data_IF_932687468660
#
_entry.id   IF_932687468660
#
_cell.length_a   1.000
_cell.length_b   1.000
_cell.length_c   1.000
_cell.angle_alpha   90.00
_cell.angle_beta   90.00
_cell.angle_gamma   90.00
#
_symmetry.space_group_name_H-M   'P 1'
#
loop_
_entity.id
_entity.type
_entity.pdbx_description
1 polymer ?
#
# COMPACT_ATOMS: atom_id res chain seq x y z
N UNK A 1 -4.94 -8.52 15.71
CA UNK A 1 -4.81 -8.90 14.08
C UNK A 1 -5.30 -10.05 14.21
N UNK A 2 -5.95 -9.57 12.42
CA UNK A 2 -6.63 -9.81 11.63
C UNK A 2 -5.96 -9.89 10.36
N UNK A 3 -6.05 -10.87 9.73
CA UNK A 3 -5.04 -11.36 7.98
C UNK A 3 -5.92 -11.30 6.79
N UNK A 4 -6.11 -10.92 5.95
CA UNK A 4 -6.82 -11.05 4.71
C UNK A 4 -5.94 -11.61 3.55
N UNK A 5 -5.90 -12.07 2.72
CA UNK A 5 -5.23 -12.33 1.69
C UNK A 5 -6.01 -12.82 0.12
N UNK A 6 -7.05 -12.61 0.27
CA UNK A 6 -8.26 -12.13 -0.94
C UNK A 6 -9.10 -10.86 -0.62
N UNK A 7 -9.81 -10.38 -1.90
CA UNK A 7 -10.58 -9.19 -1.70
C UNK A 7 -11.80 -9.49 -0.55
N UNK A 8 -12.31 -11.22 -1.10
CA UNK A 8 -13.61 -11.45 0.04
C UNK A 8 -12.94 -11.54 1.35
N UNK A 9 -12.20 -11.81 1.91
CA UNK A 9 -11.33 -11.39 3.07
C UNK A 9 -11.21 -10.24 3.57
N UNK A 10 -10.66 -9.10 2.85
CA UNK A 10 -10.61 -7.51 3.21
C UNK A 10 -11.90 -7.22 3.65
N UNK A 11 -12.91 -7.73 2.23
CA UNK A 11 -14.37 -7.03 3.27
C UNK A 11 -14.92 -7.67 3.58
N UNK A 12 -14.74 -8.95 3.83
CA UNK A 12 -15.48 -9.03 5.48
C UNK A 12 -14.67 -8.97 6.41
N UNK A 13 -13.50 -8.50 6.34
CA UNK A 13 -12.59 -8.03 7.75
C UNK A 13 -13.12 -6.15 8.36
N UNK A 14 -13.05 -5.53 6.75
CA UNK A 14 -13.85 -4.34 7.22
C UNK A 14 -14.93 -3.79 6.99
N UNK A 15 -15.62 -4.74 6.90
CA UNK A 15 -17.41 -4.81 6.98
C UNK A 15 -17.97 -4.16 7.76
N UNK A 16 -18.07 -4.62 8.86
CA UNK A 16 -18.25 -4.44 10.27
C UNK A 16 -17.87 -3.58 10.41
N UNK A 17 -16.53 -2.03 10.35
CA UNK A 17 -16.14 -0.86 10.67
C UNK A 17 -17.22 -0.08 9.62
N UNK A 18 -17.78 -0.76 8.44
CA UNK A 18 -18.39 0.23 7.56
C UNK A 18 -19.55 -0.04 8.13
N UNK A 19 -20.38 -0.62 7.95
CA UNK A 19 -21.34 -0.37 8.96
C UNK A 19 -21.56 -0.02 10.09
N UNK A 20 -20.72 -0.20 10.85
CA UNK A 20 -20.81 1.10 12.33
C UNK A 20 -20.32 2.26 11.56
N UNK A 21 -19.82 2.76 10.20
CA UNK A 21 -19.77 4.19 9.97
C UNK A 21 -18.50 4.71 10.69
N UNK A 22 -17.61 3.56 11.59
CA UNK A 22 -15.95 3.62 11.51
C UNK A 22 -14.85 4.47 10.31
N UNK A 23 -14.48 5.54 10.91
CA UNK A 23 -13.44 5.35 9.31
C UNK A 23 -12.23 4.59 9.49
N UNK A 24 -12.28 4.13 8.26
CA UNK A 24 -10.83 3.52 7.77
C UNK A 24 -9.91 4.02 7.73
N UNK A 25 -8.10 3.79 7.96
CA UNK A 25 -7.31 4.15 8.01
C UNK A 25 -5.99 3.71 7.28
N UNK A 26 -5.42 3.34 6.46
CA UNK A 26 -4.51 2.83 5.56
C UNK A 26 -3.64 3.22 5.47
N UNK A 27 -2.57 2.27 5.76
CA UNK A 27 -1.29 2.06 5.86
C UNK A 27 -0.08 1.49 4.18
N UNK A 28 -0.04 1.89 2.96
CA UNK A 28 0.47 0.75 2.31
C UNK A 28 1.74 0.78 2.25
N UNK A 29 2.59 -0.46 2.16
CA UNK A 29 3.62 -0.57 2.20
C UNK A 29 4.19 -1.94 1.49
N UNK A 30 5.13 -2.65 1.35
CA UNK A 30 5.48 -3.48 0.79
C UNK A 30 6.54 -4.47 1.62
N UNK A 31 6.29 -4.44 2.57
CA UNK A 31 6.67 -5.47 4.21
C UNK A 31 8.33 -4.89 4.26
N UNK A 32 8.67 -5.76 4.55
CA UNK A 32 10.33 -5.78 5.41
C UNK A 32 9.98 -4.15 6.31
N UNK A 33 9.32 -4.54 7.20
CA UNK A 33 9.06 -3.41 7.91
C UNK A 33 10.06 -2.79 9.28
N UNK A 34 9.96 -1.63 9.60
CA UNK A 34 10.89 -1.07 10.22
C UNK A 34 10.23 -0.10 10.91
N UNK A 35 10.92 0.90 12.55
CA UNK A 35 10.18 1.68 13.23
C UNK A 35 9.36 2.67 12.60
N UNK A 36 9.76 3.39 11.14
CA UNK A 36 8.82 4.51 10.34
C UNK A 36 7.75 3.76 9.87
N UNK A 37 7.47 2.72 9.69
CA UNK A 37 6.52 1.39 9.28
C UNK A 37 5.42 1.78 10.13
N UNK A 38 5.84 1.13 11.60
CA UNK A 38 5.20 1.20 12.73
C UNK A 38 4.62 2.48 13.69
N UNK A 39 5.25 3.81 12.93
CA UNK A 39 5.20 5.31 13.67
C UNK A 39 3.65 5.49 12.89
N UNK A 40 3.71 5.16 11.33
CA UNK A 40 2.62 5.55 10.43
C UNK A 40 1.17 4.38 11.09
N UNK A 41 1.41 3.17 11.41
CA UNK A 41 0.29 2.15 11.99
C UNK A 41 0.05 3.03 13.15
N UNK A 42 0.69 3.16 14.18
CA UNK A 42 0.46 4.10 15.54
C UNK A 42 -0.25 5.35 15.14
N UNK A 43 0.10 6.33 14.43
CA UNK A 43 -0.53 7.67 13.89
C UNK A 43 -2.05 7.30 13.49
N UNK A 44 -2.14 5.89 12.60
CA UNK A 44 -3.59 5.77 12.03
C UNK A 44 -4.40 5.56 13.49
N UNK A 45 -3.83 4.69 13.92
CA UNK A 45 -4.83 3.96 15.17
C UNK A 45 -5.08 5.15 16.32
N UNK A 46 -4.04 5.91 16.62
CA UNK A 46 -4.40 7.14 17.64
C UNK A 46 -5.68 7.96 17.24
N UNK A 47 -6.18 7.95 15.93
CA UNK A 47 -7.37 8.85 15.25
C UNK A 47 -9.07 7.98 15.57
N UNK A 48 -8.66 6.81 16.40
CA UNK A 48 -9.67 5.83 16.44
C UNK A 48 -10.40 5.06 15.33
N UNK A 49 -9.51 4.70 13.87
CA UNK A 49 -10.28 4.45 12.99
C UNK A 49 -9.87 3.05 12.76
N UNK A 50 -10.94 1.91 11.94
CA UNK A 50 -9.79 0.71 11.87
C UNK A 50 -9.03 0.93 10.77
N UNK A 51 -8.19 0.24 11.59
CA UNK A 51 -6.75 0.08 10.53
C UNK A 51 -6.50 -0.80 9.30
N UNK A 52 -6.58 -0.95 8.20
CA UNK A 52 -5.48 -1.67 7.18
C UNK A 52 -4.07 -1.51 7.25
N UNK A 53 -3.61 -2.59 7.01
CA UNK A 53 -1.90 -2.16 6.79
C UNK A 53 -1.81 -3.19 5.34
N UNK A 54 -1.52 -2.92 4.22
CA UNK A 54 -1.20 -3.86 2.91
C UNK A 54 0.43 -4.07 3.30
N UNK A 55 0.71 -5.32 2.77
CA UNK A 55 1.57 -5.72 2.56
C UNK A 55 1.63 -6.45 1.39
N UNK A 56 2.63 -5.40 0.17
CA UNK A 56 2.65 -5.95 -1.20
C UNK A 56 3.74 -5.61 -1.82
N UNK A 57 4.63 -6.65 -2.25
CA UNK A 57 5.34 -6.31 -3.43
C UNK A 57 5.37 -5.75 -4.83
N UNK A 58 4.79 -5.15 -5.13
CA UNK A 58 4.14 -4.43 -6.50
C UNK A 58 5.54 -4.54 -7.66
N UNK A 59 4.85 -5.70 -8.17
CA UNK A 59 5.87 -5.67 -9.29
C UNK A 59 6.45 -4.39 -10.30
N UNK A 60 4.96 -3.91 -10.77
CA UNK A 60 4.86 -2.78 -11.84
C UNK A 60 5.55 -1.69 -11.47
N UNK A 61 6.10 -1.66 -10.03
CA UNK A 61 6.98 -0.03 -9.57
C UNK A 61 8.38 -0.52 -9.93
N UNK A 62 9.18 -1.78 -10.27
CA UNK A 62 10.40 -1.71 -9.97
C UNK A 62 10.94 -1.86 -12.26
N UNK A 63 11.80 -0.97 -11.98
CA UNK A 63 12.21 -0.83 -13.43
C UNK A 63 13.56 -2.10 -13.76
N UNK A 64 14.00 -2.71 -12.71
CA UNK A 64 15.07 -3.77 -12.98
C UNK A 64 14.30 -5.18 -12.16
N UNK A 65 14.80 -6.17 -12.82
CA UNK A 65 13.96 -7.75 -12.10
C UNK A 65 14.84 -8.06 -11.35
N UNK A 66 15.72 -7.93 -11.34
CA UNK A 66 16.92 -8.11 -10.15
C UNK A 66 16.68 -7.99 -8.83
N UNK A 67 16.55 -6.01 -8.99
CA UNK A 67 15.59 -5.46 -7.77
C UNK A 67 14.49 -6.13 -6.89
N UNK A 68 13.42 -6.58 -8.03
CA UNK A 68 12.45 -7.02 -7.44
C UNK A 68 12.67 -8.29 -6.99
N UNK A 69 13.35 -9.54 -7.30
CA UNK A 69 13.80 -10.86 -6.98
C UNK A 69 14.32 -10.28 -5.60
N UNK A 70 15.56 -9.62 -5.57
CA UNK A 70 16.12 -9.20 -4.37
C UNK A 70 15.16 -8.45 -3.54
N UNK A 71 14.15 -8.20 -3.86
CA UNK A 71 13.30 -7.26 -2.58
C UNK A 71 13.20 -8.53 -1.32
N UNK A 72 13.20 -7.09 -0.36
CA UNK A 72 13.59 -8.50 0.99
C UNK A 72 11.98 -8.96 1.23
N UNK A 73 11.35 -9.95 1.35
CA UNK A 73 10.19 -10.83 2.12
C UNK A 73 10.16 -11.57 3.65
N UNK A 74 9.79 -10.89 4.19
CA UNK A 74 9.94 -11.17 5.98
C UNK A 74 8.51 -11.72 6.60
N UNK A 75 7.63 -11.97 6.02
CA UNK A 75 6.18 -12.23 6.34
C UNK A 75 5.82 -11.80 7.60
N UNK A 76 6.87 -13.36 8.08
CA UNK A 76 6.43 -13.61 9.90
C UNK A 76 7.37 -12.43 10.44
N UNK A 77 8.09 -12.09 10.26
CA UNK A 77 8.52 -10.76 10.81
C UNK A 77 7.94 -9.26 10.88
N UNK A 78 7.38 -9.12 9.65
CA UNK A 78 6.02 -8.30 9.72
C UNK A 78 5.01 -8.44 10.68
N UNK A 79 4.35 -9.53 10.61
CA UNK A 79 3.30 -9.88 11.19
C UNK A 79 4.44 -10.18 13.09
N UNK A 80 4.89 -9.93 13.25
CA UNK A 80 5.30 -10.38 14.45
C UNK A 80 5.58 -8.64 15.24
N UNK A 81 6.01 -7.88 14.09
CA UNK A 81 6.35 -6.66 14.21
C UNK A 81 4.65 -5.73 14.47
N UNK A 82 3.99 -6.04 13.59
CA UNK A 82 2.08 -5.61 13.45
C UNK A 82 1.67 -5.82 14.75
N UNK A 83 2.25 -7.00 15.55
CA UNK A 83 1.56 -7.86 16.32
C UNK A 83 1.27 -6.84 18.05
N UNK A 84 1.63 -5.85 17.85
CA UNK A 84 1.63 -4.67 19.06
C UNK A 84 0.65 -4.56 18.54
N UNK A 85 0.01 -3.86 17.45
CA UNK A 85 -1.24 -2.92 17.34
C UNK A 85 -2.76 -3.84 16.93
N UNK A 86 -3.54 -3.70 18.29
CA UNK A 86 -4.60 -3.99 18.64
C UNK A 86 -5.39 -3.68 17.23
N UNK A 87 -6.22 -4.92 17.42
CA UNK A 87 -7.54 -4.52 16.27
C UNK A 87 -7.03 -4.35 14.30
N UNK A 88 -5.71 -4.34 14.05
CA UNK A 88 -5.19 -4.31 12.87
C UNK A 88 -5.68 -5.30 12.20
N UNK A 89 -6.18 -4.87 10.53
CA UNK A 89 -6.18 -5.87 9.39
C UNK A 89 -5.22 -5.82 8.77
N UNK A 90 -4.26 -6.62 8.58
CA UNK A 90 -2.97 -7.29 7.21
C UNK A 90 -3.78 -7.47 6.26
N UNK A 91 -4.01 -6.89 4.84
CA UNK A 91 -3.90 -7.41 3.88
C UNK A 91 -2.84 -7.92 3.13
N UNK A 92 -2.79 -9.14 2.94
CA UNK A 92 -1.48 -9.72 2.52
C UNK A 92 -1.99 -10.70 0.93
N UNK A 93 -1.70 -9.60 -0.28
CA UNK A 93 -2.29 -9.93 -1.51
C UNK A 93 -1.29 -10.54 -2.33
N UNK A 94 -1.59 -11.47 -3.55
CA UNK A 94 -0.63 -11.65 -4.10
C UNK A 94 -0.87 -10.71 -5.25
N UNK A 95 -0.61 -10.83 -6.44
CA UNK A 95 -0.15 -10.34 -8.02
C UNK A 95 -1.57 -10.61 -8.25
N UNK A 96 -2.02 -11.95 -8.31
CA UNK A 96 -3.33 -12.44 -8.53
C UNK A 96 -4.79 -11.32 -8.41
N UNK A 97 -4.60 -11.22 -6.98
CA UNK A 97 -5.39 -10.04 -6.22
C UNK A 97 -5.50 -8.79 -6.55
N UNK A 98 -4.47 -8.24 -6.89
CA UNK A 98 -4.04 -6.54 -7.24
C UNK A 98 -4.90 -6.65 -8.56
N UNK A 99 -3.87 -7.45 -9.29
CA UNK A 99 -3.89 -7.38 -10.72
C UNK A 99 -4.71 -8.59 -11.54
N UNK A 100 -6.19 -8.31 -11.34
CA UNK A 100 -6.80 -9.50 -11.68
C UNK A 100 -6.52 -10.02 -13.69
N UNK A 101 -6.39 -8.67 -14.37
CA UNK A 101 -6.70 -8.80 -15.79
C UNK A 101 -4.57 -8.96 -16.18
N UNK A 102 -3.86 -9.26 -15.29
CA UNK A 102 -2.97 -9.11 -15.79
C UNK A 102 -1.95 -7.74 -15.12
N UNK A 103 -0.59 -7.81 -15.40
CA UNK A 103 0.35 -6.57 -15.14
C UNK A 103 0.79 -5.80 -16.72
N UNK A 104 -0.54 -6.20 -17.83
CA UNK A 104 -0.23 -5.43 -19.31
C UNK A 104 -1.07 -4.33 -19.54
N UNK A 105 -0.88 -3.71 -20.22
CA UNK A 105 -1.83 -2.38 -21.06
C UNK A 105 -2.48 -1.80 -19.46
N UNK A 106 -1.58 -1.43 -18.57
CA UNK A 106 -2.61 -0.78 -17.46
C UNK A 106 -2.43 0.31 -17.60
N UNK A 107 -3.81 1.22 -16.62
CA UNK A 107 -3.85 2.59 -16.91
C UNK A 107 -2.54 3.56 -16.72
N UNK A 108 -2.43 4.73 -17.30
CA UNK A 108 -1.60 6.03 -17.57
C UNK A 108 -2.00 7.13 -16.86
N UNK A 109 -1.08 7.22 -15.75
CA UNK A 109 -1.68 8.67 -15.04
C UNK A 109 -0.91 9.69 -15.78
N UNK A 110 -1.45 11.12 -15.84
CA UNK A 110 -0.97 12.28 -15.67
C UNK A 110 -0.10 12.90 -14.91
N UNK A 111 0.87 12.32 -14.68
CA UNK A 111 2.36 13.20 -13.56
C UNK A 111 2.83 14.44 -13.92
N UNK A 112 2.71 14.76 -15.13
CA UNK A 112 3.35 16.18 -15.54
C UNK A 112 5.26 15.56 -15.58
N UNK A 113 5.47 16.54 -15.18
CA UNK A 113 7.01 16.64 -14.67
C UNK A 113 7.64 15.78 -13.65
N UNK A 114 6.59 14.97 -12.71
CA UNK A 114 7.09 14.28 -11.22
C UNK A 114 7.38 13.04 -11.73
N UNK A 115 6.58 12.47 -12.88
CA UNK A 115 7.53 11.41 -13.51
C UNK A 115 8.81 11.43 -14.10
N UNK A 116 9.27 12.49 -14.33
CA UNK A 116 10.67 12.92 -15.00
C UNK A 116 11.06 13.88 -14.31
N UNK A 117 11.30 14.43 -12.86
CA UNK A 117 12.36 15.08 -12.54
C UNK A 117 12.82 13.84 -11.01
N UNK A 118 13.77 14.07 -10.14
CA UNK A 118 14.09 13.72 -9.28
C UNK A 118 14.73 12.17 -9.60
N UNK A 119 13.78 10.99 -8.30
CA UNK A 119 13.98 9.75 -8.32
C UNK A 119 13.38 9.35 -9.84
N UNK A 120 12.26 10.23 -10.51
CA UNK A 120 11.21 9.47 -11.89
C UNK A 120 12.46 9.66 -12.73
N UNK A 121 13.30 10.77 -13.09
CA UNK A 121 14.62 10.71 -13.96
C UNK A 121 15.09 9.70 -14.07
N UNK A 122 15.85 9.29 -12.56
CA UNK A 122 16.36 7.93 -12.40
C UNK A 122 15.50 6.57 -12.49
N UNK A 123 15.08 6.33 -12.20
CA UNK A 123 13.56 5.35 -12.53
C UNK A 123 12.25 5.41 -13.25
N UNK A 124 12.54 5.53 -14.56
CA UNK A 124 11.46 5.71 -15.68
C UNK A 124 10.60 4.49 -15.56
N UNK A 125 9.07 4.92 -15.26
CA UNK A 125 8.06 4.06 -14.78
C UNK A 125 7.83 3.81 -13.57
N UNK A 126 8.90 4.35 -12.88
CA UNK A 126 8.52 3.75 -11.15
C UNK A 126 6.82 4.66 -10.46
N UNK A 127 6.89 5.70 -10.92
CA UNK A 127 5.29 6.37 -10.35
C UNK A 127 4.32 6.00 -11.14
N UNK A 128 4.39 5.93 -12.20
CA UNK A 128 3.36 4.79 -13.17
C UNK A 128 2.90 3.49 -12.12
N UNK A 129 4.30 2.96 -11.97
CA UNK A 129 3.78 1.67 -11.24
C UNK A 129 3.06 1.76 -9.81
N UNK A 130 3.59 2.72 -9.22
CA UNK A 130 3.10 3.31 -7.58
C UNK A 130 1.89 3.71 -7.99
N UNK A 131 1.48 4.65 -9.03
CA UNK A 131 -0.07 4.65 -9.14
C UNK A 131 -0.94 3.81 -9.66
N UNK A 132 -0.40 3.08 -10.58
CA UNK A 132 -1.12 1.71 -10.45
C UNK A 132 -1.50 0.60 -9.45
N UNK A 133 -0.82 0.64 -8.14
CA UNK A 133 -0.92 -0.06 -7.04
C UNK A 133 -1.74 0.44 -6.26
N UNK A 134 -1.37 1.70 -6.10
CA UNK A 134 -2.16 2.36 -5.05
C UNK A 134 -3.50 2.81 -5.40
N UNK A 135 -3.57 3.17 -6.75
CA UNK A 135 -5.22 3.01 -6.85
C UNK A 135 -6.48 2.30 -7.21
N UNK A 136 -5.65 0.73 -6.84
CA UNK A 136 -6.03 -0.88 -6.74
C UNK A 136 -6.21 -0.71 -5.08
N UNK A 137 -5.49 -0.54 -4.62
CA UNK A 137 -5.80 -0.91 -3.54
C UNK A 137 -6.94 0.31 -2.65
N UNK A 138 -6.55 1.46 -2.60
CA UNK A 138 -7.70 2.35 -2.46
C UNK A 138 -9.15 2.03 -3.28
N UNK A 139 -9.35 1.81 -3.69
CA UNK A 139 -10.68 0.54 -4.83
C UNK A 139 -10.91 -0.66 -3.94
N UNK A 140 -10.06 -1.05 -3.05
CA UNK A 140 -9.99 -2.30 -2.72
C UNK A 140 -10.40 -2.01 -0.84
N UNK A 141 -9.55 -1.35 -0.31
CA UNK A 141 -9.66 -0.98 0.99
C UNK A 141 -11.11 0.05 1.53
N UNK A 142 -11.46 1.08 0.55
CA UNK A 142 -12.07 2.53 0.45
C UNK A 142 -11.61 2.95 1.88
N UNK A 143 -10.19 3.48 2.10
CA UNK A 143 -10.40 4.01 3.07
C UNK A 143 -10.66 5.57 3.13
N UNK A 144 -11.18 6.16 4.46
CA UNK A 144 -11.32 7.32 4.36
C UNK A 144 -9.96 8.50 4.49
N UNK A 145 -8.61 8.08 4.82
CA UNK A 145 -7.44 8.38 5.19
C UNK A 145 -6.48 7.70 4.36
N UNK A 146 -5.39 8.06 4.07
CA UNK A 146 -4.18 7.43 3.79
C UNK A 146 -2.88 8.27 4.59
N UNK A 147 -2.10 6.95 5.14
CA UNK A 147 -1.01 7.47 5.75
C UNK A 147 0.34 6.54 4.99
N UNK A 148 1.10 8.02 4.51
CA UNK A 148 2.52 7.98 3.85
C UNK A 148 3.76 8.43 4.44
N UNK A 149 4.76 7.82 4.25
CA UNK A 149 5.89 8.35 4.87
C UNK A 149 6.45 9.43 4.13
N UNK A 150 6.86 10.82 4.53
CA UNK A 150 7.28 11.43 4.14
C UNK A 150 9.22 11.78 3.50
N UNK A 151 9.42 10.30 3.91
CA UNK A 151 10.88 9.80 3.52
C UNK A 151 10.68 9.52 1.97
N UNK A 152 10.37 9.38 1.22
CA UNK A 152 9.71 9.01 -0.17
C UNK A 152 9.14 10.37 -0.57
N UNK A 153 9.49 11.33 -0.49
CA UNK A 153 8.53 12.81 -0.51
C UNK A 153 7.78 13.14 -1.76
N UNK A 154 8.76 12.75 -2.61
CA UNK A 154 8.15 12.38 -4.65
C UNK A 154 7.31 11.80 -4.59
N UNK A 155 6.85 10.61 -3.94
CA UNK A 155 5.72 9.89 -3.83
C UNK A 155 4.94 10.48 -3.43
N UNK A 156 4.60 10.88 -1.86
CA UNK A 156 3.65 11.60 -1.85
C UNK A 156 3.01 12.41 -2.69
N UNK A 157 3.97 13.63 -3.30
CA UNK A 157 3.64 14.62 -4.15
C UNK A 157 2.42 13.70 -5.66
N UNK A 158 3.15 12.69 -6.07
CA UNK A 158 2.73 11.61 -7.37
C UNK A 158 1.12 11.07 -6.64
N UNK A 159 1.24 10.77 -5.38
CA UNK A 159 0.06 10.30 -4.84
C UNK A 159 -0.85 11.50 -4.93
N UNK A 160 -0.83 12.25 -4.18
CA UNK A 160 -1.45 13.63 -4.10
C UNK A 160 -1.91 13.78 -4.89
N UNK A 161 -1.10 14.17 -6.58
CA UNK A 161 -1.43 14.57 -8.06
C UNK A 161 -2.61 13.79 -8.18
N UNK A 162 -2.28 11.97 -8.07
CA UNK A 162 -3.02 11.32 -8.83
C UNK A 162 -4.52 11.43 -8.22
N UNK A 163 -4.55 11.74 -7.21
CA UNK A 163 -5.98 11.58 -5.99
C UNK A 163 -6.71 12.85 -6.09
#
# INVERSE_FOLDING_TARGET
MKIARSRSALQSLVGAAQEAGQPIHFVPTMGALHPGHLALVAAAQAQGAQVVVSIFVNPTQFNQAEDLAKYPRQEAADLAALSVFDSLVVFLPDTATIYETGTTQLEHYDLGNLETIWEGAHRPGHFQGVCQVVSRLLKLVEPHVVFLGQKDFQQCLVLEKMM
#
